data_IF_710508543873
#
_entry.id   IF_710508543873
#
_cell.length_a   1.000
_cell.length_b   1.000
_cell.length_c   1.000
_cell.angle_alpha   90.00
_cell.angle_beta   90.00
_cell.angle_gamma   90.00
#
_symmetry.space_group_name_H-M   'P 1'
#
loop_
_entity.id
_entity.type
_entity.pdbx_description
1 polymer ?
#
# COMPACT_ATOMS: atom_id res chain seq x y z
N UNK A 1 -4.38 -2.08 16.29
CA UNK A 1 -4.73 -2.73 14.54
C UNK A 1 -6.42 -2.66 14.72
N UNK A 2 -6.91 -2.25 13.64
CA UNK A 2 -8.38 -2.03 13.66
C UNK A 2 -8.81 -3.26 12.92
N UNK A 3 -9.88 -4.06 13.35
CA UNK A 3 -10.59 -4.99 12.66
C UNK A 3 -11.68 -5.01 11.34
N UNK A 4 -11.45 -5.56 10.80
CA UNK A 4 -12.55 -5.26 9.47
C UNK A 4 -13.48 -5.01 9.90
N UNK A 5 -14.32 -4.08 9.33
CA UNK A 5 -15.88 -3.21 9.43
C UNK A 5 -15.82 -2.61 10.61
N UNK A 6 -15.05 -2.15 11.21
CA UNK A 6 -14.89 -1.19 12.46
C UNK A 6 -15.08 0.16 12.55
N UNK A 7 -15.37 0.20 10.97
CA UNK A 7 -15.88 1.39 10.59
C UNK A 7 -14.64 3.30 11.15
N UNK A 8 -13.38 2.56 11.07
CA UNK A 8 -12.55 3.54 11.71
C UNK A 8 -11.62 4.12 10.49
N UNK A 9 -11.15 4.83 9.91
CA UNK A 9 -10.44 5.64 8.98
C UNK A 9 -9.01 5.77 10.07
N UNK A 10 -8.21 4.44 10.07
CA UNK A 10 -6.59 4.60 10.69
C UNK A 10 -6.07 3.87 9.28
N UNK A 11 -5.02 4.50 9.10
CA UNK A 11 -3.81 4.35 8.08
C UNK A 11 -3.22 3.34 8.86
N UNK A 12 -2.40 1.91 8.42
CA UNK A 12 -1.29 1.60 8.64
C UNK A 12 -0.50 1.60 7.12
N UNK A 13 1.14 1.37 8.17
CA UNK A 13 1.95 0.97 6.69
C UNK A 13 1.76 -0.20 6.01
N UNK A 14 2.02 0.30 5.16
CA UNK A 14 2.16 -1.02 3.77
C UNK A 14 2.56 -2.94 4.56
N UNK A 15 1.49 -3.62 4.67
CA UNK A 15 1.70 -4.62 5.06
C UNK A 15 1.83 -4.98 7.03
N UNK A 16 1.64 -3.78 7.55
CA UNK A 16 1.83 -4.28 9.03
C UNK A 16 -0.16 -3.63 9.09
N UNK A 17 -0.96 -3.13 8.48
CA UNK A 17 -2.33 -3.49 8.34
C UNK A 17 -3.02 -4.53 8.34
N UNK A 18 -4.28 -4.23 8.16
CA UNK A 18 -5.23 -5.55 7.88
C UNK A 18 -5.47 -6.25 6.48
N UNK A 19 -5.34 -4.82 5.37
CA UNK A 19 -5.10 -5.51 3.82
C UNK A 19 -4.12 -5.85 3.65
N UNK A 20 -2.83 -6.06 4.40
CA UNK A 20 -1.40 -6.38 3.48
C UNK A 20 -0.83 -6.34 2.15
N UNK A 21 0.48 -6.38 2.06
CA UNK A 21 1.20 -6.31 1.18
C UNK A 21 0.64 -6.42 -0.47
N UNK A 22 0.01 -7.90 -0.56
CA UNK A 22 -0.21 -8.03 -1.47
C UNK A 22 -1.54 -8.07 -1.74
N UNK A 23 -2.37 -7.38 -1.45
CA UNK A 23 -3.13 -6.77 -1.77
C UNK A 23 -3.25 -5.61 -2.32
N UNK A 24 -2.56 -4.71 -1.65
CA UNK A 24 -2.16 -3.42 -2.43
C UNK A 24 -0.74 -3.82 -3.16
N UNK A 25 -0.05 -4.54 -3.76
CA UNK A 25 0.69 -4.75 -4.96
C UNK A 25 -0.11 -5.05 -5.76
N UNK A 26 -1.78 -5.72 -5.32
CA UNK A 26 -2.45 -6.32 -7.10
C UNK A 26 -2.96 -5.34 -7.18
N UNK A 27 -3.35 -4.19 -6.81
CA UNK A 27 -4.55 -2.43 -6.66
C UNK A 27 -3.10 -2.05 -7.28
N UNK A 28 -1.81 -1.79 -6.91
CA UNK A 28 -0.96 -1.16 -7.61
C UNK A 28 -0.61 -1.06 -8.98
N UNK A 29 -0.98 -2.75 -9.41
CA UNK A 29 -0.36 -2.85 -10.49
C UNK A 29 -1.43 -3.82 -11.57
N UNK A 30 -2.62 -3.01 -10.96
CA UNK A 30 -4.18 -3.61 -11.85
C UNK A 30 -3.55 -2.91 -13.30
N UNK A 31 -4.27 -3.30 -13.90
CA UNK A 31 -4.23 -2.97 -15.75
C UNK A 31 -5.14 -1.90 -15.66
N UNK A 32 -6.11 -2.08 -14.98
CA UNK A 32 -7.25 -0.84 -15.27
C UNK A 32 -6.88 0.39 -14.37
N UNK A 33 -5.94 0.21 -13.88
CA UNK A 33 -5.45 1.76 -13.01
C UNK A 33 -4.07 2.12 -13.36
N UNK A 34 -3.52 0.88 -14.89
CA UNK A 34 -2.87 1.69 -15.32
C UNK A 34 -2.04 3.28 -15.43
N UNK A 35 -0.92 3.98 -15.29
CA UNK A 35 -0.78 5.64 -15.53
C UNK A 35 -1.66 6.32 -14.52
N UNK A 36 -2.15 5.56 -13.94
CA UNK A 36 -2.82 6.65 -12.66
C UNK A 36 -1.61 6.71 -11.22
N UNK A 37 -1.92 7.73 -11.03
CA UNK A 37 -1.03 8.43 -10.05
C UNK A 37 -1.47 7.75 -8.82
N UNK A 38 -0.86 7.01 -7.53
CA UNK A 38 -0.92 6.23 -6.04
C UNK A 38 -0.74 7.11 -5.34
N UNK A 39 -1.47 7.80 -4.25
CA UNK A 39 -0.50 8.60 -3.26
C UNK A 39 -0.67 7.75 -2.17
N UNK A 40 0.07 8.26 -1.36
CA UNK A 40 1.17 7.23 -0.13
C UNK A 40 0.11 8.01 1.35
N UNK A 41 -0.95 7.52 1.77
CA UNK A 41 -1.24 8.67 3.09
C UNK A 41 -0.86 7.42 4.30
N UNK A 42 0.36 6.65 4.42
CA UNK A 42 0.18 6.04 5.23
C UNK A 42 1.15 7.12 6.38
N UNK A 43 0.52 6.45 7.90
CA UNK A 43 1.84 6.97 8.72
C UNK A 43 3.16 6.77 8.58
N UNK A 44 4.07 7.72 8.13
CA UNK A 44 5.25 7.72 8.09
C UNK A 44 5.99 8.81 7.72
N UNK A 45 7.23 9.32 7.85
CA UNK A 45 8.19 10.04 7.46
C UNK A 45 8.51 9.84 5.95
N UNK A 46 9.59 10.77 5.42
CA UNK A 46 10.11 10.82 3.79
C UNK A 46 10.75 9.59 3.76
N UNK A 47 11.63 8.66 4.79
CA UNK A 47 12.22 7.64 4.43
C UNK A 47 11.57 6.69 4.73
N UNK A 48 10.23 6.45 5.00
CA UNK A 48 9.80 5.63 5.36
C UNK A 48 8.49 5.40 3.87
N UNK A 49 8.35 6.71 3.50
CA UNK A 49 7.81 6.54 2.10
C UNK A 49 8.39 5.83 0.85
N UNK A 50 9.51 6.37 0.97
CA UNK A 50 10.95 6.11 0.07
C UNK A 50 10.99 4.16 0.57
N UNK A 51 10.89 3.62 1.46
CA UNK A 51 10.78 1.80 1.98
C UNK A 51 9.70 1.50 1.30
N UNK A 52 8.30 2.02 1.61
CA UNK A 52 7.66 1.49 1.00
C UNK A 52 7.09 1.39 -0.63
N UNK A 53 7.28 2.86 -1.14
CA UNK A 53 7.79 3.04 -2.34
C UNK A 53 8.47 1.89 -3.44
N UNK A 54 9.87 1.61 -2.34
CA UNK A 54 10.66 0.57 -3.14
C UNK A 54 10.21 -1.12 -3.35
N UNK A 55 9.73 -1.28 -2.22
CA UNK A 55 8.94 -2.55 -1.52
C UNK A 55 7.76 -2.93 -2.74
N UNK A 56 6.91 -1.68 -2.99
CA UNK A 56 6.00 -1.53 -3.87
C UNK A 56 6.47 -2.02 -5.59
N UNK A 57 7.59 -1.61 -5.52
CA UNK A 57 8.12 -1.56 -6.87
C UNK A 57 8.78 -2.67 -7.28
N UNK A 58 9.85 -3.06 -6.08
CA UNK A 58 10.02 -4.92 -6.08
C UNK A 58 9.05 -5.94 -6.87
N UNK A 59 8.25 -5.99 -6.11
CA UNK A 59 7.03 -6.56 -6.17
C UNK A 59 6.39 -6.29 -7.56
N UNK A 60 6.16 -5.36 -7.71
CA UNK A 60 5.34 -5.01 -9.41
C UNK A 60 5.98 -6.04 -10.60
N UNK A 61 7.55 -6.14 -10.28
CA UNK A 61 8.64 -6.94 -11.34
C UNK A 61 8.11 -8.06 -11.19
N UNK A 62 7.92 -8.88 -9.88
CA UNK A 62 7.11 -10.13 -9.75
C UNK A 62 5.78 -10.03 -10.35
N UNK A 63 5.20 -10.00 -10.70
CA UNK A 63 3.65 -9.57 -11.28
C UNK A 63 3.83 -9.68 -12.52
#
# INVERSE_FOLDING_TARGET
MNDLACNKDRHAKIGEGSIGLDAICRVVSHEKLKGLPFNLETPNELPGYEAEIKVIREKQENF
#
